data_IF_353993588264
#
_entry.id   IF_353993588264
#
_cell.length_a   1.000
_cell.length_b   1.000
_cell.length_c   1.000
_cell.angle_alpha   90.00
_cell.angle_beta   90.00
_cell.angle_gamma   90.00
#
_symmetry.space_group_name_H-M   'P 1'
#
loop_
_entity.id
_entity.type
_entity.pdbx_description
1 polymer ?
#
# COMPACT_ATOMS: atom_id res chain seq x y z
N UNK A 1 -13.98 -14.93 -16.94
CA UNK A 1 -12.29 -16.00 -16.74
C UNK A 1 -13.19 -16.73 -15.49
N UNK A 2 -13.66 -18.12 -15.28
CA UNK A 2 -13.99 -18.38 -14.34
C UNK A 2 -13.22 -18.44 -12.99
N UNK A 3 -13.53 -18.49 -12.01
CA UNK A 3 -13.08 -17.93 -10.20
C UNK A 3 -11.69 -18.67 -10.06
N UNK A 4 -10.68 -18.17 -10.10
CA UNK A 4 -9.48 -19.31 -10.08
C UNK A 4 -9.21 -18.97 -8.42
N UNK A 5 -8.76 -19.70 -7.52
CA UNK A 5 -7.67 -19.70 -6.50
C UNK A 5 -6.18 -19.00 -6.71
N UNK A 6 -6.06 -18.33 -5.76
CA UNK A 6 -4.98 -17.90 -6.01
C UNK A 6 -3.75 -18.47 -6.01
N UNK A 7 -3.27 -19.55 -5.23
CA UNK A 7 -2.49 -20.68 -5.09
C UNK A 7 -2.66 -21.33 -6.79
N UNK A 8 -3.81 -21.16 -7.23
CA UNK A 8 -3.66 -21.94 -8.97
C UNK A 8 -3.33 -20.55 -10.05
N UNK A 9 -3.13 -19.43 -9.74
CA UNK A 9 -2.46 -18.57 -10.36
C UNK A 9 -1.41 -18.78 -10.41
N UNK A 10 -1.05 -18.14 -12.50
CA UNK A 10 0.08 -18.53 -12.78
C UNK A 10 0.82 -17.37 -13.10
N UNK A 11 2.14 -17.40 -12.68
CA UNK A 11 3.60 -16.04 -12.61
C UNK A 11 4.11 -16.59 -13.89
N UNK A 12 4.03 -15.52 -15.04
CA UNK A 12 4.93 -15.72 -16.02
C UNK A 12 5.84 -13.91 -15.99
N UNK A 13 6.86 -13.62 -15.85
CA UNK A 13 8.19 -12.61 -15.97
C UNK A 13 7.63 -12.42 -17.24
N UNK A 14 7.31 -10.82 -16.98
CA UNK A 14 6.99 -9.80 -18.67
C UNK A 14 8.42 -9.78 -19.22
N UNK A 15 7.93 -9.30 -20.60
CA UNK A 15 8.94 -9.02 -21.49
C UNK A 15 9.20 -7.51 -21.53
N UNK A 16 10.00 -6.88 -20.97
CA UNK A 16 9.86 -5.28 -20.33
C UNK A 16 10.59 -4.85 -21.89
N UNK A 17 11.21 -5.15 -22.83
CA UNK A 17 11.37 -4.94 -24.08
C UNK A 17 10.26 -4.31 -25.31
N UNK A 18 9.37 -5.91 -25.00
CA UNK A 18 8.02 -5.83 -26.27
C UNK A 18 6.91 -5.34 -25.29
N UNK A 19 7.06 -5.01 -23.59
CA UNK A 19 6.50 -3.93 -23.22
C UNK A 19 6.20 -2.49 -23.61
N UNK A 20 7.63 -2.25 -23.78
CA UNK A 20 8.22 -0.77 -24.27
C UNK A 20 8.11 -0.67 -25.64
N UNK A 21 8.27 -1.67 -26.14
CA UNK A 21 7.63 -1.22 -27.75
C UNK A 21 6.13 -1.22 -27.94
N UNK A 22 5.30 -2.13 -27.48
CA UNK A 22 3.85 -1.98 -27.60
C UNK A 22 3.67 -0.28 -26.86
N UNK A 23 4.04 0.51 -26.01
CA UNK A 23 3.97 1.50 -25.01
C UNK A 23 4.43 2.59 -26.03
N UNK A 24 5.30 2.67 -27.13
CA UNK A 24 5.54 3.36 -28.30
C UNK A 24 4.36 3.48 -29.37
N UNK A 25 4.15 2.31 -29.53
CA UNK A 25 3.15 2.16 -30.74
C UNK A 25 1.64 2.76 -29.95
N UNK A 26 1.42 2.25 -28.79
CA UNK A 26 0.25 3.20 -28.15
C UNK A 26 0.42 4.49 -28.01
N UNK A 27 1.45 5.25 -27.67
CA UNK A 27 1.80 6.49 -28.09
C UNK A 27 1.53 7.12 -29.09
N UNK A 28 1.96 6.50 -30.37
CA UNK A 28 2.18 6.79 -31.63
C UNK A 28 0.37 6.80 -32.17
N UNK A 29 -0.18 5.62 -31.71
CA UNK A 29 -1.47 5.82 -31.87
C UNK A 29 -2.93 6.88 -31.03
N UNK A 30 -2.21 7.42 -29.76
CA UNK A 30 -3.05 8.41 -29.28
C UNK A 30 -2.68 9.92 -29.97
N UNK A 31 -1.64 9.92 -30.17
CA UNK A 31 -1.18 10.83 -30.97
C UNK A 31 -1.66 11.08 -32.32
N UNK A 32 -2.23 9.82 -33.16
CA UNK A 32 -2.68 10.03 -34.20
C UNK A 32 -4.29 9.47 -34.25
N UNK A 33 -5.14 9.29 -33.37
CA UNK A 33 -6.70 9.44 -33.51
C UNK A 33 -7.37 10.47 -33.71
N UNK A 34 -7.81 10.13 -34.82
CA UNK A 34 -8.16 11.00 -35.37
C UNK A 34 -10.14 11.58 -35.27
N UNK A 35 -10.48 11.06 -34.13
CA UNK A 35 -11.78 10.99 -33.76
C UNK A 35 -11.80 11.05 -32.12
N UNK A 36 -12.36 11.54 -31.06
CA UNK A 36 -12.67 11.07 -29.92
C UNK A 36 -13.14 9.43 -29.45
N UNK A 37 -13.76 8.77 -30.37
CA UNK A 37 -14.33 7.10 -30.01
C UNK A 37 -13.12 6.68 -30.14
N UNK A 38 -11.96 7.05 -31.35
CA UNK A 38 -10.57 6.25 -31.57
C UNK A 38 -9.70 6.37 -30.40
N UNK A 39 -9.83 8.03 -30.00
CA UNK A 39 -8.80 8.03 -28.35
C UNK A 39 -9.65 7.27 -27.58
N UNK A 40 -10.80 6.92 -27.26
CA UNK A 40 -11.06 6.24 -26.37
C UNK A 40 -10.92 4.82 -26.49
N UNK A 41 -11.11 4.71 -27.37
CA UNK A 41 -10.13 2.82 -27.78
C UNK A 41 -8.92 2.25 -27.68
N UNK A 42 -8.10 3.69 -27.97
CA UNK A 42 -6.82 3.37 -27.93
C UNK A 42 -5.93 3.34 -26.07
N UNK A 43 -7.20 3.81 -25.27
CA UNK A 43 -6.93 4.14 -23.89
C UNK A 43 -7.90 2.54 -23.08
N UNK A 44 -8.68 1.61 -24.30
CA UNK A 44 -8.63 0.59 -23.80
C UNK A 44 -7.59 -0.39 -23.91
N UNK A 45 -7.20 -0.27 -24.59
CA UNK A 45 -6.19 -0.73 -25.71
C UNK A 45 -4.60 -1.32 -24.50
N UNK A 46 -4.87 0.18 -24.04
CA UNK A 46 -3.73 0.53 -22.87
C UNK A 46 -4.05 -0.21 -21.65
N UNK A 47 -5.56 -0.23 -21.12
CA UNK A 47 -5.84 -0.65 -19.80
C UNK A 47 -5.56 -2.04 -20.22
N UNK A 48 -6.29 -2.63 -21.61
CA UNK A 48 -5.57 -4.23 -21.41
C UNK A 48 -4.07 -4.65 -21.67
N UNK A 49 -3.48 -3.73 -22.29
CA UNK A 49 -1.35 -4.03 -22.47
C UNK A 49 -1.56 -4.31 -21.47
N UNK A 50 -1.39 -3.60 -20.25
CA UNK A 50 -0.71 -3.05 -19.01
C UNK A 50 -1.54 -4.16 -17.90
N UNK A 51 -2.62 -4.57 -18.43
CA UNK A 51 -3.34 -5.85 -17.37
C UNK A 51 -2.69 -7.04 -16.48
N UNK A 52 -1.55 -8.03 -17.56
CA UNK A 52 -0.92 -8.38 -17.72
C UNK A 52 0.32 -8.52 -16.72
N UNK A 53 1.11 -7.72 -17.39
CA UNK A 53 2.29 -6.59 -16.52
C UNK A 53 2.14 -6.26 -14.80
N UNK A 54 0.92 -5.50 -14.86
CA UNK A 54 0.07 -5.26 -13.58
C UNK A 54 0.09 -5.93 -12.63
N UNK A 55 -0.59 -7.57 -13.29
CA UNK A 55 -1.08 -8.65 -12.48
C UNK A 55 0.38 -9.52 -12.00
N UNK A 56 1.40 -10.04 -12.90
CA UNK A 56 3.04 -10.45 -12.65
C UNK A 56 3.63 -9.43 -11.66
N UNK A 57 3.46 -7.90 -11.97
CA UNK A 57 3.92 -7.27 -10.84
C UNK A 57 3.25 -7.58 -9.26
N UNK A 58 2.13 -7.49 -9.10
CA UNK A 58 1.73 -7.42 -8.15
C UNK A 58 1.64 -9.17 -7.51
N UNK A 59 1.64 -10.06 -8.00
CA UNK A 59 1.82 -11.49 -8.01
C UNK A 59 3.11 -11.95 -7.67
N UNK A 60 4.13 -10.80 -7.99
CA UNK A 60 5.62 -10.60 -7.53
C UNK A 60 5.74 -10.12 -5.66
N UNK A 61 4.81 -9.31 -5.81
CA UNK A 61 5.08 -8.30 -4.64
C UNK A 61 4.21 -8.83 -3.48
N UNK A 62 3.15 -10.26 -3.88
CA UNK A 62 2.33 -10.36 -2.98
C UNK A 62 3.15 -11.73 -2.21
N UNK A 63 3.20 -12.41 -3.29
CA UNK A 63 4.26 -13.46 -2.51
C UNK A 63 5.79 -13.21 -2.03
N UNK A 64 6.30 -11.95 -2.64
CA UNK A 64 7.40 -11.68 -1.59
C UNK A 64 7.22 -11.12 -0.60
N UNK A 65 6.21 -9.79 -0.38
CA UNK A 65 6.04 -9.31 1.05
C UNK A 65 4.78 -10.54 2.30
N UNK A 66 4.58 -11.94 1.52
CA UNK A 66 4.24 -12.78 2.39
C UNK A 66 5.13 -13.86 2.91
N UNK A 67 6.23 -14.22 2.51
CA UNK A 67 7.65 -14.26 2.77
C UNK A 67 8.76 -13.67 2.43
N UNK A 68 9.33 -12.54 2.48
CA UNK A 68 10.67 -11.47 2.25
C UNK A 68 11.97 -12.69 2.02
N UNK A 69 11.79 -13.90 2.53
CA UNK A 69 13.02 -14.54 2.86
C UNK A 69 12.94 -16.00 1.63
N UNK A 70 12.30 -15.83 0.72
CA UNK A 70 12.01 -16.49 -0.41
C UNK A 70 13.00 -16.32 -1.28
N UNK A 71 14.09 -16.54 -1.68
CA UNK A 71 14.56 -16.22 -3.08
C UNK A 71 14.65 -15.78 -4.05
N UNK A 72 13.81 -16.27 -4.53
CA UNK A 72 12.89 -16.65 -5.85
C UNK A 72 11.76 -15.21 -6.22
N UNK A 73 11.21 -15.17 -5.13
CA UNK A 73 9.99 -14.09 -4.88
C UNK A 73 10.78 -13.07 -4.68
N UNK A 74 11.75 -12.58 -3.87
CA UNK A 74 13.21 -11.91 -3.58
C UNK A 74 13.48 -11.38 -4.98
N UNK A 75 13.90 -12.74 -5.81
CA UNK A 75 14.56 -11.79 -7.24
C UNK A 75 13.83 -11.27 -8.15
N UNK A 76 12.56 -11.84 -8.22
CA UNK A 76 11.17 -10.97 -8.92
C UNK A 76 10.73 -9.93 -8.88
N UNK A 77 10.68 -9.46 -7.21
CA UNK A 77 10.23 -8.26 -6.43
C UNK A 77 11.76 -7.90 -7.12
N UNK A 78 12.78 -8.04 -7.18
CA UNK A 78 13.82 -6.78 -7.71
C UNK A 78 14.46 -6.43 -9.14
N UNK A 79 13.66 -7.57 -9.88
CA UNK A 79 13.15 -7.42 -11.57
C UNK A 79 12.18 -6.45 -11.74
N UNK A 80 11.35 -6.16 -10.84
CA UNK A 80 10.14 -5.06 -11.11
C UNK A 80 10.95 -3.79 -10.43
N UNK A 81 11.61 -4.03 -9.07
CA UNK A 81 12.04 -2.65 -8.67
C UNK A 81 13.09 -1.60 -9.25
N UNK A 82 14.21 -2.67 -10.48
CA UNK A 82 15.06 -2.21 -11.49
C UNK A 82 14.06 -1.68 -12.93
N UNK A 83 13.01 -2.42 -13.46
CA UNK A 83 12.65 -1.97 -14.64
C UNK A 83 10.97 -1.67 -14.34
N UNK A 84 10.39 -1.41 -12.92
CA UNK A 84 9.41 -0.64 -13.22
C UNK A 84 9.00 0.62 -13.47
N UNK A 85 10.41 1.57 -13.25
CA UNK A 85 10.43 2.90 -13.34
C UNK A 85 10.10 3.47 -15.10
N UNK A 86 10.90 2.18 -15.78
CA UNK A 86 10.90 2.47 -16.98
C UNK A 86 9.87 2.33 -17.94
N UNK A 87 8.52 1.34 -17.10
CA UNK A 87 7.09 0.91 -17.92
C UNK A 87 6.97 2.13 -17.00
N UNK A 88 6.71 2.60 -16.10
CA UNK A 88 6.20 3.79 -15.84
C UNK A 88 6.45 4.82 -16.81
N UNK A 89 7.47 5.60 -16.98
CA UNK A 89 7.75 6.53 -17.91
C UNK A 89 7.27 6.38 -19.34
N UNK A 90 7.30 4.85 -19.91
CA UNK A 90 6.23 5.14 -20.98
C UNK A 90 5.21 5.02 -20.65
N UNK A 91 4.25 4.70 -19.81
CA UNK A 91 3.21 4.87 -19.19
C UNK A 91 2.92 6.57 -19.54
N UNK A 92 3.86 7.19 -19.01
CA UNK A 92 3.81 8.46 -19.15
C UNK A 92 3.60 9.48 -20.21
N UNK A 93 4.69 8.60 -20.82
CA UNK A 93 4.50 9.11 -22.33
C UNK A 93 3.67 9.05 -23.15
N UNK A 94 2.56 7.79 -22.88
CA UNK A 94 0.91 7.66 -23.70
C UNK A 94 0.36 8.51 -22.86
N UNK A 95 0.33 9.06 -21.75
CA UNK A 95 -0.10 9.69 -21.02
C UNK A 95 -0.27 11.48 -21.91
N UNK A 96 0.88 11.74 -21.77
CA UNK A 96 1.22 12.96 -22.96
C UNK A 96 0.76 12.94 -24.20
N UNK A 97 0.60 11.65 -25.07
CA UNK A 97 0.12 11.69 -26.16
C UNK A 97 -1.26 11.78 -26.09
N UNK A 98 -1.94 11.30 -25.24
CA UNK A 98 -4.01 11.51 -24.58
C UNK A 98 -3.62 12.74 -24.85
N UNK A 99 -2.68 13.60 -23.61
CA UNK A 99 -3.25 14.95 -23.21
C UNK A 99 -3.29 15.69 -24.73
N UNK A 100 -1.97 15.75 -25.52
CA UNK A 100 -1.91 16.45 -26.92
C UNK A 100 -2.68 16.48 -27.84
N UNK A 101 -3.83 15.24 -27.73
CA UNK A 101 -4.42 15.35 -28.53
C UNK A 101 -5.84 15.81 -28.89
N UNK A 102 -6.30 16.54 -30.03
CA UNK A 102 -7.07 17.12 -29.81
C UNK A 102 -8.59 17.09 -29.43
N UNK A 103 -8.75 15.60 -29.38
CA UNK A 103 -10.32 14.63 -28.95
C UNK A 103 -10.05 14.81 -27.20
N UNK A 104 -9.33 15.52 -27.08
CA UNK A 104 -8.61 14.62 -25.34
C UNK A 104 -10.06 14.58 -24.33
N UNK A 105 -11.14 15.88 -24.79
CA UNK A 105 -12.16 15.83 -23.71
C UNK A 105 -12.97 14.44 -24.01
N UNK A 106 -13.25 13.30 -25.24
CA UNK A 106 -13.64 12.39 -25.24
C UNK A 106 -13.36 11.43 -24.08
N UNK A 107 -11.97 11.65 -23.53
CA UNK A 107 -12.09 11.19 -22.27
C UNK A 107 -12.48 11.29 -21.37
N UNK A 108 -12.99 12.32 -20.70
CA UNK A 108 -13.31 13.31 -19.83
C UNK A 108 -15.29 12.63 -19.92
N UNK A 109 -15.53 12.77 -21.27
CA UNK A 109 -17.05 12.17 -21.08
C UNK A 109 -17.05 10.63 -20.91
N UNK A 110 -16.12 9.76 -21.51
CA UNK A 110 -16.04 8.40 -21.73
C UNK A 110 -15.58 8.19 -19.95
N UNK A 111 -14.92 8.43 -19.05
CA UNK A 111 -14.31 8.76 -17.58
C UNK A 111 -14.20 9.33 -16.89
N UNK A 112 -14.64 10.25 -16.75
CA UNK A 112 -14.97 11.72 -15.97
C UNK A 112 -13.53 12.37 -15.90
N UNK A 113 -14.02 13.57 -15.24
CA UNK A 113 -12.81 14.70 -14.87
C UNK A 113 -11.62 14.30 -14.19
N UNK A 114 -11.22 12.80 -13.39
CA UNK A 114 -10.20 12.43 -12.73
C UNK A 114 -9.56 11.98 -13.42
N UNK A 115 -9.92 11.66 -14.90
CA UNK A 115 -9.15 10.75 -15.45
C UNK A 115 -8.04 11.63 -16.29
N UNK A 116 -8.66 12.48 -16.96
CA UNK A 116 -7.84 13.26 -17.58
C UNK A 116 -6.43 14.04 -16.84
N UNK A 117 -7.54 14.64 -15.05
CA UNK A 117 -6.72 15.37 -14.53
C UNK A 117 -5.61 13.69 -13.90
N UNK A 118 -5.53 12.60 -13.84
CA UNK A 118 -4.80 12.07 -13.36
C UNK A 118 -4.07 11.51 -14.37
N UNK A 119 -3.66 11.72 -15.72
CA UNK A 119 -2.97 11.73 -16.71
C UNK A 119 -2.16 12.52 -16.27
N UNK A 120 -2.55 13.90 -16.10
CA UNK A 120 -1.72 15.32 -16.23
C UNK A 120 -0.74 15.53 -14.87
N UNK A 121 -1.46 14.91 -14.05
CA UNK A 121 -0.70 14.40 -12.64
C UNK A 121 0.64 13.40 -12.63
N UNK A 122 0.35 12.42 -13.96
CA UNK A 122 1.45 11.36 -14.33
C UNK A 122 2.42 11.94 -14.94
N UNK A 123 2.38 12.71 -15.43
CA UNK A 123 3.11 13.85 -16.32
C UNK A 123 3.91 14.79 -15.63
N UNK A 124 3.25 14.93 -14.55
CA UNK A 124 3.77 16.24 -14.03
C UNK A 124 5.03 15.39 -12.92
N UNK A 125 4.48 14.32 -12.16
CA UNK A 125 5.19 13.34 -11.46
C UNK A 125 6.27 12.62 -11.72
N UNK A 126 6.68 12.67 -13.46
CA UNK A 126 7.61 11.60 -13.95
C UNK A 126 8.06 12.24 -14.90
N UNK A 127 9.90 11.91 -15.17
CA UNK A 127 10.20 11.55 -17.02
C UNK A 127 11.76 11.27 -16.52
N UNK A 128 12.09 10.68 -17.84
CA UNK A 128 13.11 10.36 -18.21
C UNK A 128 14.40 10.55 -16.80
N UNK A 129 14.26 11.42 -16.72
CA UNK A 129 15.42 12.12 -15.97
C UNK A 129 15.34 11.26 -14.62
N UNK A 130 14.65 11.23 -14.12
CA UNK A 130 13.81 10.68 -12.91
C UNK A 130 14.28 9.05 -12.69
N UNK A 131 14.02 8.16 -13.82
CA UNK A 131 13.77 6.64 -13.92
C UNK A 131 14.88 6.65 -13.15
N UNK A 132 16.54 6.79 -13.27
CA UNK A 132 17.52 6.13 -12.14
C UNK A 132 17.27 6.20 -10.47
N UNK A 133 16.89 7.53 -10.26
CA UNK A 133 16.34 7.87 -8.83
C UNK A 133 15.29 7.06 -8.65
N UNK A 134 14.26 6.66 -9.32
CA UNK A 134 13.35 6.23 -8.81
C UNK A 134 13.36 4.32 -8.66
N UNK A 135 14.24 3.61 -9.72
CA UNK A 135 14.92 2.63 -9.47
C UNK A 135 15.98 2.25 -8.17
N UNK A 136 16.49 3.18 -7.71
CA UNK A 136 17.35 3.39 -6.71
C UNK A 136 16.51 3.54 -5.22
N UNK A 137 15.19 4.67 -5.37
CA UNK A 137 14.17 4.84 -4.24
C UNK A 137 13.75 2.88 -3.88
N UNK A 138 13.11 2.57 -4.87
CA UNK A 138 12.32 1.13 -5.38
C UNK A 138 13.19 0.27 -4.48
N UNK A 139 14.96 0.40 -4.72
CA UNK A 139 15.84 -0.97 -3.70
C UNK A 139 16.17 -0.51 -2.30
N UNK A 140 15.79 0.63 -2.28
CA UNK A 140 16.37 1.57 -0.47
C UNK A 140 14.56 0.90 0.02
N UNK A 141 13.79 1.40 -0.69
CA UNK A 141 12.32 0.60 0.51
C UNK A 141 12.37 -0.82 0.40
N UNK A 142 12.66 -1.62 -0.32
CA UNK A 142 12.90 -2.86 -0.61
C UNK A 142 13.79 -3.38 0.83
N UNK A 143 14.95 -2.55 0.89
CA UNK A 143 15.75 -2.68 2.07
C UNK A 143 15.01 -2.43 3.32
N UNK A 144 14.15 -1.57 3.27
CA UNK A 144 13.67 -1.37 5.12
C UNK A 144 12.72 -2.14 5.05
N UNK A 145 11.81 -3.03 3.84
CA UNK A 145 10.76 -4.03 4.43
C UNK A 145 11.78 -5.10 4.83
N UNK A 146 12.83 -5.47 4.37
CA UNK A 146 13.55 -6.39 4.90
C UNK A 146 13.88 -6.53 6.32
N UNK A 147 14.58 -5.23 6.25
CA UNK A 147 14.75 -5.55 8.28
C UNK A 147 13.24 -5.05 9.23
N UNK A 148 12.14 -4.52 8.93
CA UNK A 148 11.01 -4.68 8.74
C UNK A 148 10.11 -6.13 9.31
N UNK A 149 10.51 -6.54 8.08
CA UNK A 149 9.75 -8.30 8.29
C UNK A 149 10.96 -8.99 8.83
N UNK A 150 12.24 -9.10 8.65
CA UNK A 150 13.46 -9.65 9.30
C UNK A 150 12.97 -10.01 10.90
N UNK A 151 12.54 -8.41 11.58
CA UNK A 151 12.27 -8.39 13.07
C UNK A 151 11.93 -9.43 13.83
N UNK A 152 12.61 -9.61 14.61
CA UNK A 152 12.11 -10.83 15.41
C UNK A 152 12.53 -10.48 17.03
N UNK A 153 11.94 -10.58 17.80
CA UNK A 153 11.80 -10.04 19.53
C UNK A 153 12.00 -11.10 20.57
N UNK A 154 12.99 -11.09 21.03
CA UNK A 154 13.14 -12.06 22.44
C UNK A 154 12.15 -11.87 22.99
N UNK A 155 10.51 -12.39 23.77
CA UNK A 155 10.04 -12.14 24.52
C UNK A 155 9.50 -12.72 24.78
N UNK A 156 8.87 -13.24 26.06
CA UNK A 156 8.18 -13.95 27.12
C UNK A 156 8.92 -15.46 26.46
N UNK A 157 10.08 -15.53 26.61
CA UNK A 157 10.92 -17.46 25.96
C UNK A 157 10.45 -17.29 24.25
N UNK A 158 9.81 -16.69 24.05
CA UNK A 158 9.03 -16.51 22.56
C UNK A 158 10.24 -16.15 21.41
N UNK A 159 9.97 -16.26 20.28
CA UNK A 159 10.92 -15.28 19.05
C UNK A 159 9.45 -14.61 17.93
N UNK A 160 9.25 -13.23 18.53
CA UNK A 160 7.95 -12.98 18.52
C UNK A 160 8.12 -12.02 17.25
N UNK A 161 7.30 -12.09 15.77
CA UNK A 161 7.44 -10.58 15.08
C UNK A 161 6.86 -9.40 15.51
N UNK A 162 7.22 -8.05 15.01
CA UNK A 162 6.69 -6.71 16.01
C UNK A 162 5.28 -7.24 16.08
N UNK A 163 4.21 -7.33 14.97
CA UNK A 163 2.73 -7.60 15.52
C UNK A 163 2.58 -8.35 16.18
N UNK A 164 3.11 -9.56 16.91
CA UNK A 164 3.08 -10.40 17.65
C UNK A 164 3.19 -10.21 19.13
N UNK A 165 3.93 -8.94 19.47
CA UNK A 165 4.08 -8.06 20.59
C UNK A 165 2.63 -7.15 20.74
N UNK A 166 1.39 -7.72 19.95
CA UNK A 166 0.58 -6.69 20.04
C UNK A 166 -0.33 -7.32 21.23
N UNK A 167 -0.63 -8.34 21.75
CA UNK A 167 -1.59 -9.08 22.66
C UNK A 167 -0.75 -8.20 24.07
N UNK A 168 0.74 -8.63 23.68
CA UNK A 168 0.85 -8.45 25.27
C UNK A 168 1.11 -6.83 25.68
N UNK A 169 0.92 -5.64 24.58
CA UNK A 169 0.99 -4.48 24.92
C UNK A 169 -0.50 -4.30 25.24
N UNK A 170 -1.34 -4.66 25.42
CA UNK A 170 -2.90 -4.79 25.91
C UNK A 170 -2.60 -5.31 27.35
N UNK A 171 -1.81 -6.47 28.08
CA UNK A 171 -1.98 -6.75 28.87
C UNK A 171 -2.23 -6.20 30.30
N UNK A 172 -3.04 -6.51 30.91
CA UNK A 172 -3.44 -5.76 32.20
C UNK A 172 -2.38 -5.48 32.51
N UNK A 173 -1.73 -6.00 33.16
CA UNK A 173 0.09 -5.91 33.56
C UNK A 173 0.64 -4.78 33.19
N UNK A 174 0.34 -3.21 33.56
CA UNK A 174 1.40 -1.99 33.24
C UNK A 174 2.82 -2.55 32.87
N UNK A 175 3.30 -3.73 33.83
CA UNK A 175 4.70 -3.77 33.82
C UNK A 175 5.05 -4.71 32.37
N UNK A 176 4.43 -5.94 32.19
CA UNK A 176 4.19 -6.65 30.99
C UNK A 176 4.11 -5.79 29.38
N UNK A 177 3.03 -4.69 29.32
CA UNK A 177 3.25 -3.48 28.84
C UNK A 177 4.37 -2.84 28.20
N UNK A 178 4.89 -2.39 29.03
CA UNK A 178 5.88 -1.46 28.99
C UNK A 178 7.07 -2.36 28.55
N UNK A 179 6.83 -3.74 29.17
CA UNK A 179 8.40 -4.86 28.51
C UNK A 179 8.39 -4.88 27.04
N UNK A 180 6.68 -5.12 26.96
CA UNK A 180 6.93 -5.54 25.52
C UNK A 180 7.06 -4.33 24.59
N UNK A 181 6.78 -2.95 24.83
CA UNK A 181 7.39 -1.69 23.95
C UNK A 181 8.65 -1.63 24.25
N UNK A 182 9.13 -1.51 25.22
CA UNK A 182 10.87 -1.68 25.82
C UNK A 182 11.79 -2.82 24.59
N UNK A 183 10.95 -4.35 24.79
CA UNK A 183 11.63 -4.79 23.78
C UNK A 183 11.51 -4.65 22.64
N UNK A 184 10.72 -4.30 22.02
CA UNK A 184 10.27 -4.09 20.69
C UNK A 184 11.26 -2.41 19.93
N UNK A 185 11.17 -1.98 21.18
CA UNK A 185 12.39 -0.43 21.11
C UNK A 185 13.81 -0.83 20.57
N UNK A 186 13.95 -1.75 21.75
CA UNK A 186 15.76 -2.33 21.85
C UNK A 186 15.75 -2.83 20.51
N UNK A 187 14.93 -3.92 19.54
CA UNK A 187 15.25 -3.94 18.07
C UNK A 187 15.40 -3.43 17.21
N UNK A 188 14.72 -1.97 17.18
CA UNK A 188 14.92 -0.63 16.65
C UNK A 188 16.03 -0.07 16.76
N UNK A 189 16.51 0.02 18.12
CA UNK A 189 17.63 0.63 18.42
C UNK A 189 18.89 -0.31 17.75
N UNK A 190 19.04 -1.03 18.34
CA UNK A 190 19.45 -2.05 17.45
C UNK A 190 20.23 -1.99 16.45
N UNK A 191 19.32 -1.18 15.18
CA UNK A 191 19.11 -1.14 13.59
C UNK A 191 18.68 0.32 13.53
N UNK A 192 19.63 0.91 14.91
CA UNK A 192 19.24 2.62 14.28
C UNK A 192 20.46 2.81 13.24
N UNK A 193 21.29 2.08 13.46
CA UNK A 193 22.44 3.22 12.16
C UNK A 193 21.55 2.89 10.67
N UNK A 194 21.22 1.66 10.65
CA UNK A 194 20.98 1.25 9.20
C UNK A 194 19.36 2.11 8.78
N UNK A 195 19.05 1.97 9.88
CA UNK A 195 17.26 2.68 9.64
C UNK A 195 17.28 4.15 9.05
N UNK A 196 18.08 4.79 10.05
CA UNK A 196 18.60 6.16 10.09
C UNK A 196 19.16 6.53 8.46
N UNK A 197 20.12 5.45 7.85
CA UNK A 197 20.66 5.75 6.90
C UNK A 197 20.05 5.40 6.00
N UNK A 198 18.75 4.21 5.56
CA UNK A 198 17.91 4.07 5.26
C UNK A 198 17.13 4.97 4.37
N UNK A 199 16.78 5.96 5.51
CA UNK A 199 15.36 6.74 5.64
C UNK A 199 16.24 8.57 5.07
N UNK A 200 17.36 8.39 5.33
CA UNK A 200 18.23 9.80 4.97
C UNK A 200 18.44 9.73 4.05
N UNK A 201 18.80 8.51 2.72
CA UNK A 201 18.94 8.13 1.51
C UNK A 201 17.82 8.36 0.62
N UNK A 202 16.94 7.61 1.04
CA UNK A 202 15.18 7.95 0.56
C UNK A 202 15.00 9.26 0.89
N UNK A 203 15.19 10.07 2.02
CA UNK A 203 14.68 11.45 1.85
C UNK A 203 15.53 12.11 0.68
N UNK A 204 16.84 11.94 0.95
CA UNK A 204 18.00 13.08 -0.54
C UNK A 204 17.65 12.32 -1.88
N UNK A 205 16.60 10.95 -2.06
CA UNK A 205 16.87 10.44 -3.46
C UNK A 205 15.21 11.37 -3.72
N UNK A 206 14.33 11.17 -3.02
CA UNK A 206 13.03 11.71 -3.45
C UNK A 206 12.88 13.57 -3.30
N UNK A 207 13.31 14.02 -2.64
CA UNK A 207 13.91 15.55 -2.98
C UNK A 207 15.03 15.50 -4.54
N UNK A 208 15.45 14.72 -4.54
CA UNK A 208 16.62 15.21 -5.85
C UNK A 208 15.44 14.58 -6.99
N UNK A 209 14.60 13.87 -7.04
CA UNK A 209 13.82 13.57 -7.34
C UNK A 209 12.77 15.06 -8.08
N UNK A 210 12.00 15.79 -6.92
CA UNK A 210 11.60 16.90 -7.08
C UNK A 210 12.09 18.17 -7.57
N UNK A 211 13.27 18.04 -7.21
CA UNK A 211 14.46 19.16 -7.61
C UNK A 211 14.30 19.16 -9.37
N UNK A 212 14.67 17.79 -9.98
CA UNK A 212 14.69 17.42 -11.32
C UNK A 212 13.64 17.82 -12.16
N UNK A 213 12.16 17.58 -11.54
CA UNK A 213 10.79 18.14 -11.98
C UNK A 213 10.41 19.55 -11.51
N UNK A 214 11.45 20.29 -10.93
CA UNK A 214 11.21 22.03 -10.94
C UNK A 214 10.40 22.27 -9.35
N UNK A 215 10.33 21.24 -9.08
CA UNK A 215 9.85 21.09 -7.11
C UNK A 215 11.09 22.15 -6.57
N UNK A 216 10.31 22.21 -5.61
CA UNK A 216 10.73 23.39 -4.45
C UNK A 216 11.36 21.48 -3.50
N UNK A 217 10.39 20.62 -3.18
CA UNK A 217 10.65 19.78 -2.24
C UNK A 217 9.74 18.56 -2.73
N UNK A 218 10.28 17.80 -2.12
CA UNK A 218 9.28 16.33 -2.39
C UNK A 218 7.53 16.52 -1.36
N UNK A 219 7.99 17.32 -0.40
CA UNK A 219 6.45 17.62 0.25
C UNK A 219 5.00 17.90 -1.36
N UNK A 220 6.10 19.16 -2.33
CA UNK A 220 4.76 19.35 -3.10
C UNK A 220 4.72 18.39 -4.43
N UNK A 221 5.71 17.61 -4.95
CA UNK A 221 5.50 16.23 -5.78
C UNK A 221 5.06 15.41 -5.30
N UNK A 222 4.75 15.37 -3.92
CA UNK A 222 4.14 14.05 -3.44
C UNK A 222 2.60 14.10 -3.20
N UNK A 223 1.93 15.69 -3.68
CA UNK A 223 0.62 15.60 -4.01
C UNK A 223 0.35 15.55 -5.38
N UNK A 224 1.30 15.70 -6.06
CA UNK A 224 0.94 15.02 -7.63
C UNK A 224 1.30 13.53 -7.74
N UNK A 225 1.90 13.00 -6.91
CA UNK A 225 2.26 11.93 -6.97
C UNK A 225 1.19 10.93 -6.18
N UNK A 226 0.74 11.44 -5.25
CA UNK A 226 -0.55 10.87 -4.61
C UNK A 226 -1.93 11.15 -5.60
N UNK A 227 -1.67 11.69 -6.73
CA UNK A 227 -3.07 12.17 -7.38
C UNK A 227 -3.93 12.89 -6.77
N UNK A 228 -3.27 13.57 -5.81
CA UNK A 228 -4.62 14.68 -5.33
C UNK A 228 -5.07 15.97 -5.92
N UNK A 229 -6.05 15.50 -6.35
CA UNK A 229 -7.19 16.35 -7.30
C UNK A 229 -8.38 17.01 -6.61
N UNK A 230 -8.16 18.44 -7.20
CA UNK A 230 -9.04 19.12 -6.09
C UNK A 230 -8.57 19.71 -4.67
N UNK A 231 -7.59 19.57 -4.20
CA UNK A 231 -7.37 20.15 -3.37
C UNK A 231 -5.68 19.41 -3.15
N UNK A 232 -5.05 21.18 -2.15
CA UNK A 232 -3.28 21.01 -1.85
C UNK A 232 -3.12 21.34 -0.56
N UNK A 233 -2.36 21.92 -0.38
CA UNK A 233 -1.42 21.97 0.90
C UNK A 233 -2.59 23.04 1.86
N UNK A 234 -2.95 24.09 1.32
CA UNK A 234 -3.50 25.44 1.81
C UNK A 234 -5.36 24.80 2.15
N UNK A 235 -5.85 24.06 1.64
CA UNK A 235 -6.91 23.06 2.00
C UNK A 235 -6.83 21.99 3.26
N UNK A 236 -5.54 21.02 3.47
CA UNK A 236 -5.14 20.53 4.09
C UNK A 236 -5.06 21.11 5.33
N UNK A 237 -4.13 22.22 5.01
CA UNK A 237 -3.91 23.10 6.83
C UNK A 237 -5.26 23.24 7.20
N UNK A 238 -6.34 24.15 6.31
CA UNK A 238 -7.72 23.97 7.22
C UNK A 238 -8.25 23.19 7.70
N UNK A 239 -7.95 21.88 6.96
CA UNK A 239 -8.50 20.89 7.66
C UNK A 239 -8.03 20.26 9.09
N UNK A 240 -6.37 20.48 9.22
CA UNK A 240 -5.68 20.38 10.48
C UNK A 240 -6.49 21.31 11.39
N UNK A 241 -6.17 22.38 10.99
CA UNK A 241 -6.70 23.92 11.57
C UNK A 241 -7.54 23.18 12.42
N UNK A 242 -8.48 22.51 11.79
CA UNK A 242 -10.13 22.42 12.16
C UNK A 242 -10.24 20.95 13.00
N UNK A 243 -9.51 19.71 12.65
CA UNK A 243 -8.76 19.00 14.22
C UNK A 243 -8.41 19.51 15.05
N UNK A 244 -7.29 20.29 15.05
CA UNK A 244 -6.84 20.85 16.04
C UNK A 244 -7.97 21.60 17.28
N UNK A 245 -8.83 22.25 16.98
CA UNK A 245 -9.63 23.46 17.14
C UNK A 245 -11.18 22.45 17.76
N UNK A 246 -11.54 21.66 16.74
CA UNK A 246 -12.85 21.22 17.04
C UNK A 246 -12.33 19.50 17.79
N UNK A 247 -11.69 18.53 17.14
CA UNK A 247 -11.74 17.22 17.60
C UNK A 247 -11.10 17.04 18.81
N UNK A 248 -9.65 17.57 18.72
CA UNK A 248 -8.49 17.38 19.75
C UNK A 248 -9.03 17.58 21.06
N UNK A 249 -10.11 18.98 21.44
CA UNK A 249 -10.89 18.84 22.63
C UNK A 249 -11.36 17.65 23.07
N UNK A 250 -12.55 17.28 22.08
CA UNK A 250 -13.21 16.43 22.35
C UNK A 250 -12.80 14.96 22.75
N UNK A 251 -11.45 14.44 22.19
CA UNK A 251 -10.41 13.65 22.25
C UNK A 251 -9.80 13.58 23.73
N UNK A 252 -9.92 14.63 24.25
CA UNK A 252 -9.20 15.13 25.45
C UNK A 252 -10.29 14.39 26.94
N UNK A 253 -11.39 14.86 26.30
CA UNK A 253 -12.38 14.28 27.26
C UNK A 253 -13.11 12.76 27.20
N UNK A 254 -12.91 11.92 26.19
CA UNK A 254 -12.69 10.75 25.72
C UNK A 254 -11.58 10.43 26.81
N UNK A 255 -10.15 10.57 26.51
CA UNK A 255 -9.74 9.70 27.26
C UNK A 255 -9.67 10.13 28.88
N UNK A 256 -10.20 11.66 29.39
CA UNK A 256 -10.32 11.23 30.57
C UNK A 256 -11.30 10.26 31.27
N UNK A 257 -12.30 10.33 30.35
CA UNK A 257 -13.11 9.38 30.73
C UNK A 257 -13.01 8.13 30.22
N UNK A 258 -11.76 7.52 29.74
CA UNK A 258 -11.12 6.16 29.42
C UNK A 258 -10.22 6.44 31.21
N UNK A 259 -9.34 7.34 31.52
CA UNK A 259 -8.90 7.29 33.01
C UNK A 259 -9.31 6.70 33.71
N UNK A 260 -11.15 7.55 33.96
CA UNK A 260 -11.78 7.03 35.00
C UNK A 260 -12.03 5.58 34.59
N UNK A 261 -12.63 5.17 33.89
CA UNK A 261 -13.48 4.04 33.35
C UNK A 261 -12.02 2.52 33.76
N UNK A 262 -10.90 2.78 33.61
CA UNK A 262 -9.77 2.00 33.54
C UNK A 262 -9.12 2.35 35.03
N UNK A 263 -9.21 3.33 35.79
CA UNK A 263 -8.60 3.38 37.18
C UNK A 263 -7.15 4.06 37.26
N UNK A 264 -6.76 4.20 35.64
CA UNK A 264 -5.42 5.08 35.74
C UNK A 264 -5.48 6.30 35.25
N UNK A 265 -4.96 7.11 36.72
CA UNK A 265 -4.66 8.69 36.64
C UNK A 265 -3.94 9.30 35.67
N UNK A 266 -2.85 8.45 35.25
CA UNK A 266 -2.55 9.37 34.07
C UNK A 266 -1.64 8.03 33.31
N UNK A 267 -2.49 8.49 31.97
CA UNK A 267 -2.19 7.78 31.00
C UNK A 267 -0.60 7.85 30.07
N UNK A 268 -0.06 6.36 30.23
CA UNK A 268 1.78 6.91 29.46
C UNK A 268 1.54 6.47 28.27
N UNK A 269 2.57 6.52 27.37
CA UNK A 269 2.76 5.80 26.10
C UNK A 269 1.65 4.11 25.99
N UNK A 270 3.03 2.96 27.23
CA UNK A 270 2.40 1.98 26.87
C UNK A 270 0.67 1.76 27.61
N UNK A 271 -0.21 2.52 27.96
CA UNK A 271 -1.30 2.30 28.79
C UNK A 271 -2.02 2.85 27.31
N UNK A 272 -2.06 3.42 26.47
CA UNK A 272 -3.01 3.56 25.03
C UNK A 272 -3.62 2.62 24.36
N UNK A 273 -3.14 1.38 24.41
CA UNK A 273 -3.90 0.04 24.14
C UNK A 273 -5.20 -0.35 24.93
N UNK A 274 -5.05 0.15 26.31
CA UNK A 274 -5.87 -0.41 27.57
C UNK A 274 -7.12 0.07 27.63
N UNK A 275 -8.69 -0.31 27.05
CA UNK A 275 -9.38 0.43 26.87
C UNK A 275 -10.34 0.07 28.12
N UNK A 276 -10.46 -1.14 28.64
CA UNK A 276 -11.23 -1.67 29.89
C UNK A 276 -10.50 -2.15 30.96
N UNK A 277 -10.94 -2.01 32.68
CA UNK A 277 -10.37 -2.38 33.30
C UNK A 277 -10.35 -4.06 33.45
N UNK A 278 -11.25 -4.66 33.13
CA UNK A 278 -10.94 -6.14 33.04
C UNK A 278 -10.19 -6.59 31.66
N UNK A 279 -9.74 -5.67 30.77
CA UNK A 279 -9.29 -6.04 29.66
C UNK A 279 -10.25 -5.56 28.14
N UNK A 280 -9.39 -5.56 27.12
CA UNK A 280 -10.26 -5.23 26.24
C UNK A 280 -10.92 -6.07 25.13
N UNK A 281 -12.16 -6.19 24.60
CA UNK A 281 -13.34 -7.07 24.04
C UNK A 281 -12.05 -7.53 22.57
N UNK A 282 -12.01 -8.92 22.99
CA UNK A 282 -11.03 -10.08 22.34
C UNK A 282 -11.81 -10.66 21.02
N UNK A 283 -10.88 -10.55 19.58
CA UNK A 283 -11.66 -11.14 18.72
C UNK A 283 -11.66 -12.50 18.71
N UNK A 284 -12.91 -13.36 17.62
CA UNK A 284 -12.82 -14.52 17.94
C UNK A 284 -12.02 -15.13 17.53
N UNK A 285 -11.34 -15.94 18.33
CA UNK A 285 -10.10 -17.12 18.09
C UNK A 285 -10.19 -17.93 16.98
N UNK A 286 -8.71 -17.94 16.45
CA UNK A 286 -8.41 -18.35 15.25
C UNK A 286 -9.00 -17.99 14.25
N UNK A 287 -8.53 -18.47 12.80
CA UNK A 287 -8.59 -17.94 11.47
C UNK A 287 -9.74 -18.49 10.91
N UNK A 288 -10.63 -19.44 10.86
CA UNK A 288 -11.83 -20.41 10.62
C UNK A 288 -12.42 -19.94 10.93
N UNK A 289 -12.50 -19.51 12.48
CA UNK A 289 -13.76 -19.17 13.24
C UNK A 289 -13.92 -17.86 12.81
N UNK A 290 -12.84 -16.91 12.56
CA UNK A 290 -12.77 -15.18 12.48
C UNK A 290 -13.35 -15.25 10.69
N UNK A 291 -13.03 -16.12 10.10
CA UNK A 291 -13.65 -16.06 8.53
C UNK A 291 -14.96 -16.61 8.59
N UNK A 292 -15.37 -17.23 8.83
CA UNK A 292 -16.73 -18.03 9.34
C UNK A 292 -17.73 -16.76 9.96
N UNK A 293 -17.41 -16.33 10.85
CA UNK A 293 -18.27 -14.75 11.41
C UNK A 293 -18.35 -14.23 10.40
N UNK A 294 -16.88 -13.34 9.73
CA UNK A 294 -16.80 -12.72 8.48
C UNK A 294 -17.86 -12.76 7.70
N UNK A 295 -17.75 -14.11 7.16
CA UNK A 295 -18.90 -14.54 6.15
C UNK A 295 -20.18 -14.42 6.30
N UNK A 296 -21.14 -14.93 8.03
CA UNK A 296 -21.95 -14.56 8.05
C UNK A 296 -22.73 -13.10 8.26
N UNK A 297 -21.77 -12.35 8.73
CA UNK A 297 -21.90 -10.80 9.11
C UNK A 297 -22.03 -9.96 7.48
N UNK A 298 -21.48 -10.37 6.20
CA UNK A 298 -21.49 -10.12 4.76
C UNK A 298 -23.19 -10.27 4.45
N UNK A 299 -23.14 -11.98 4.56
CA UNK A 299 -24.25 -12.43 4.31
C UNK A 299 -25.71 -11.60 4.87
N UNK A 300 -25.47 -11.13 6.23
CA UNK A 300 -26.80 -10.25 6.57
C UNK A 300 -26.74 -9.20 6.41
N UNK A 301 -25.57 -8.42 5.57
CA UNK A 301 -25.76 -7.11 4.80
C UNK A 301 -26.45 -6.96 3.66
N UNK A 302 -25.96 -7.92 2.78
CA UNK A 302 -26.57 -7.80 1.52
C UNK A 302 -26.40 -9.12 0.21
N UNK A 303 -27.07 -9.57 -0.48
CA UNK A 303 -26.92 -10.43 -1.65
C UNK A 303 -25.42 -10.43 -2.39
N UNK A 304 -25.40 -8.63 -2.26
CA UNK A 304 -23.76 -7.93 -3.08
C UNK A 304 -22.88 -8.28 -2.11
N UNK A 305 -22.61 -8.15 -0.67
CA UNK A 305 -21.59 -8.32 0.22
C UNK A 305 -21.31 -9.58 0.53
N UNK A 306 -23.00 -10.86 0.38
CA UNK A 306 -22.50 -12.07 0.57
C UNK A 306 -21.56 -12.66 -0.89
N UNK A 307 -22.15 -12.53 -2.17
CA UNK A 307 -20.79 -13.10 -2.92
C UNK A 307 -19.70 -12.34 -2.92
N UNK A 308 -19.73 -11.14 -2.67
CA UNK A 308 -18.18 -10.81 -2.87
C UNK A 308 -16.91 -11.16 -1.70
N UNK A 309 -17.95 -11.57 -0.30
CA UNK A 309 -17.26 -12.62 0.76
C UNK A 309 -16.67 -14.14 0.29
N UNK A 310 -17.93 -14.39 -0.18
CA UNK A 310 -18.00 -16.30 -0.88
C UNK A 310 -16.96 -15.93 -2.07
N UNK A 311 -16.60 -14.77 -2.91
CA UNK A 311 -15.73 -15.25 -3.89
C UNK A 311 -14.43 -14.62 -3.53
N UNK A 312 -13.75 -13.78 -2.57
CA UNK A 312 -12.59 -13.79 -1.92
C UNK A 312 -11.97 -14.99 -0.96
N UNK A 313 -13.20 -15.48 0.11
CA UNK A 313 -12.42 -16.96 0.64
C UNK A 313 -12.38 -18.17 -0.12
N UNK A 314 -13.64 -18.41 -1.12
CA UNK A 314 -13.06 -19.51 -2.03
C UNK A 314 -12.05 -19.63 -3.44
N UNK A 315 -11.89 -18.31 -3.18
CA UNK A 315 -10.59 -18.02 -4.45
C UNK A 315 -9.42 -17.75 -3.21
N UNK A 316 -9.34 -18.03 -2.11
CA UNK A 316 -8.15 -17.78 -1.56
C UNK A 316 -7.13 -15.82 -1.38
N UNK A 317 -8.18 -15.27 -1.34
CA UNK A 317 -7.41 -13.55 -2.14
C UNK A 317 -7.54 -13.18 -0.61
N UNK A 318 -6.77 -13.97 1.28
CA UNK A 318 -6.32 -13.43 2.06
C UNK A 318 -5.11 -13.95 2.63
N UNK A 319 -4.53 -13.19 2.53
CA UNK A 319 -3.11 -13.69 3.62
C UNK A 319 -2.69 -12.39 4.68
N UNK A 320 -3.72 -13.45 5.96
CA UNK A 320 -4.41 -12.25 7.13
C UNK A 320 -3.42 -12.77 8.23
N UNK A 321 -2.74 -13.52 8.39
CA UNK A 321 -1.88 -14.26 9.45
C UNK A 321 -0.39 -13.48 9.71
N UNK A 322 0.05 -13.14 10.61
CA UNK A 322 1.40 -12.72 11.03
C UNK A 322 2.06 -14.30 11.15
N UNK A 323 3.17 -13.95 10.78
CA UNK A 323 4.24 -15.09 10.60
C UNK A 323 5.84 -14.95 10.29
N UNK A 324 7.20 -15.52 11.06
CA UNK A 324 8.34 -14.65 11.03
C UNK A 324 8.65 -14.68 9.25
N UNK A 325 9.13 -13.79 8.88
CA UNK A 325 9.70 -13.49 7.51
C UNK A 325 8.51 -12.66 6.75
N UNK A 326 7.11 -12.83 7.20
CA UNK A 326 6.08 -11.92 6.65
C UNK A 326 6.28 -10.44 6.94
N UNK A 327 6.36 -9.62 5.61
CA UNK A 327 6.20 -8.07 5.88
C UNK A 327 5.03 -7.49 7.25
N UNK A 328 5.38 -6.81 7.89
CA UNK A 328 4.39 -5.97 8.81
C UNK A 328 3.93 -4.85 7.41
N UNK A 329 2.29 -4.98 8.72
CA UNK A 329 1.74 -4.18 8.48
C UNK A 329 0.25 -4.70 7.22
N UNK A 330 -0.64 -3.83 6.53
CA UNK A 330 -1.96 -4.78 5.59
C UNK A 330 -2.26 -3.72 4.57
N UNK A 331 -2.31 -4.53 3.70
CA UNK A 331 -2.75 -3.41 1.96
C UNK A 331 -3.62 -4.32 1.87
N UNK A 332 -4.42 -3.84 0.71
CA UNK A 332 -5.60 -4.31 -0.57
C UNK A 332 -4.72 -4.07 -1.83
N UNK A 333 -5.10 -5.21 -2.92
CA UNK A 333 -4.19 -4.53 -4.58
C UNK A 333 -5.03 -5.29 -5.01
N UNK A 334 -4.96 -5.27 -6.12
CA UNK A 334 -6.06 -5.84 -8.07
C UNK A 334 -5.03 -6.76 -8.52
N UNK A 335 -5.57 -7.83 -9.04
CA UNK A 335 -5.15 -8.61 -9.92
C UNK A 335 -5.75 -8.39 -11.39
N UNK A 336 -5.26 -7.32 -12.33
CA UNK A 336 -6.46 -7.27 -13.02
C UNK A 336 -6.57 -7.98 -14.00
N UNK A 337 -5.74 -9.01 -14.67
CA UNK A 337 -5.93 -10.18 -15.03
C UNK A 337 -7.20 -11.03 -14.92
N UNK A 338 -6.81 -11.76 -13.45
CA UNK A 338 -8.41 -11.86 -13.18
C UNK A 338 -9.12 -11.53 -12.29
N UNK A 339 -9.30 -10.30 -12.24
CA UNK A 339 -10.01 -9.21 -11.82
C UNK A 339 -10.81 -9.56 -10.42
N UNK A 340 -9.77 -10.02 -9.55
CA UNK A 340 -9.41 -10.34 -8.92
C UNK A 340 -8.71 -9.06 -7.39
N UNK A 341 -9.32 -8.79 -6.12
CA UNK A 341 -8.64 -8.15 -5.20
C UNK A 341 -7.76 -9.38 -4.37
N UNK A 342 -6.62 -8.61 -3.78
CA UNK A 342 -6.17 -9.31 -2.78
C UNK A 342 -5.77 -8.73 -1.31
N UNK A 343 -6.14 -9.18 -0.58
CA UNK A 343 -5.88 -8.50 0.82
C UNK A 343 -4.53 -9.34 1.65
N UNK A 344 -3.86 -8.29 1.78
CA UNK A 344 -2.70 -8.63 3.15
C UNK A 344 -3.00 -8.02 4.38
N UNK A 345 -2.66 -9.11 5.06
CA UNK A 345 -2.85 -8.13 6.67
C UNK A 345 -2.03 -8.53 7.54
N UNK A 346 -1.82 -8.55 9.12
CA UNK A 346 -1.11 -9.33 10.36
C UNK A 346 -1.82 -9.36 11.23
N UNK A 347 -3.11 -10.31 11.46
CA UNK A 347 -3.73 -10.80 12.72
C UNK A 347 -2.84 -11.09 13.36
N UNK A 348 -3.21 -10.60 14.81
CA UNK A 348 -3.01 -11.36 15.97
C UNK A 348 -3.66 -12.56 16.78
N UNK A 349 -3.16 -13.70 16.62
CA UNK A 349 -4.15 -15.14 17.10
C UNK A 349 -4.46 -14.71 18.58
N UNK A 350 -4.44 -13.84 19.05
CA UNK A 350 -4.66 -14.07 20.74
C UNK A 350 -6.07 -12.79 21.02
#
# INVERSE_FOLDING_TARGET
>A
MDPMKFSEMSYTRPDIDALLGQCKALAAKAAGAASGEELVNVYYEQSRAFADYSTAAQLASIHYTCDTRDAYWKAEQDFFDANGPAVENARVEISRAFLANAHVDALTEAFGTTCVAGMKNAVLGMDDRTVELQKEYNALVSQYQQVYGGALVEFDGKQLTIPQLGPYKENLDPAVRRAAYEAEAAYFDAHRDELDGLYTKIVKNLNAQAQILGYHDYSELSYVRMNRIGYGPAEIRKFRDQVASDVVPELKKVIELRCKRTGISHLTFSDLPVAFQDGNPSPIPGYDARMAAARTMYHELSPETAEFIDFMQDNELFDVESRPGKMSGGYMTSLPTYKAPFIFANWNNT
#
